data_IF_769008684928
#
_entry.id   IF_769008684928
#
_cell.length_a   1.000
_cell.length_b   1.000
_cell.length_c   1.000
_cell.angle_alpha   90.00
_cell.angle_beta   90.00
_cell.angle_gamma   90.00
#
_symmetry.space_group_name_H-M   'P 1'
#
loop_
_entity.id
_entity.type
_entity.pdbx_description
1 polymer ?
#
# COMPACT_ATOMS: atom_id res chain seq x y z
N UNK A 1 -3.84 13.46 -2.05
CA UNK A 1 -4.09 13.37 -3.43
C UNK A 1 -5.11 12.18 -3.43
N UNK A 2 -6.07 12.61 -4.97
CA UNK A 2 -7.06 11.48 -4.41
C UNK A 2 -7.87 12.08 -6.18
N UNK A 3 -8.32 10.02 -5.87
CA UNK A 3 -8.51 9.72 -7.72
C UNK A 3 -9.86 9.40 -7.34
N UNK A 4 -11.23 9.71 -7.79
CA UNK A 4 -12.44 8.78 -7.29
C UNK A 4 -12.99 8.03 -9.06
N UNK A 5 -12.23 7.90 -9.52
CA UNK A 5 -12.28 7.13 -10.95
C UNK A 5 -12.43 6.01 -10.60
N UNK A 6 -11.63 5.43 -9.57
CA UNK A 6 -11.72 3.61 -9.35
C UNK A 6 -12.49 3.77 -7.53
N UNK A 7 -13.50 2.70 -7.83
CA UNK A 7 -14.26 2.43 -6.32
C UNK A 7 -14.93 3.73 -5.88
N UNK A 8 -14.77 3.73 -4.71
CA UNK A 8 -15.00 4.78 -3.64
C UNK A 8 -14.37 5.64 -3.75
N UNK A 9 -13.02 5.63 -4.31
CA UNK A 9 -11.97 6.41 -4.20
C UNK A 9 -10.26 5.91 -3.85
N UNK A 10 -9.13 6.28 -4.27
CA UNK A 10 -8.14 6.11 -3.58
C UNK A 10 -7.29 7.37 -3.29
N UNK A 11 -7.24 7.41 -2.22
CA UNK A 11 -6.67 8.65 -1.27
C UNK A 11 -5.03 8.81 -0.55
N UNK A 12 -4.41 9.34 -0.83
CA UNK A 12 -3.07 9.44 -0.64
C UNK A 12 -2.86 10.40 0.58
N UNK A 13 -2.22 10.24 1.49
CA UNK A 13 -2.13 11.00 2.96
C UNK A 13 -0.35 10.95 3.32
N UNK A 14 -0.28 12.41 4.05
CA UNK A 14 0.98 12.49 4.71
C UNK A 14 0.94 12.70 6.01
N UNK A 15 1.29 11.75 6.71
CA UNK A 15 1.43 11.22 8.05
C UNK A 15 2.79 12.56 9.04
N UNK A 16 3.29 12.40 8.29
CA UNK A 16 4.88 13.74 8.23
C UNK A 16 5.92 13.26 9.65
N UNK A 17 6.03 11.77 9.30
CA UNK A 17 7.01 11.36 10.47
C UNK A 17 6.33 11.25 11.74
N UNK A 18 5.11 10.69 11.92
CA UNK A 18 4.32 10.67 13.33
C UNK A 18 4.44 9.11 13.38
N UNK A 19 5.38 8.61 14.50
CA UNK A 19 5.55 7.47 14.89
C UNK A 19 4.70 6.39 15.14
N UNK A 20 4.46 5.02 14.29
CA UNK A 20 3.56 4.54 14.63
C UNK A 20 2.83 3.54 15.71
N UNK A 21 4.08 3.33 16.40
CA UNK A 21 3.98 3.20 17.74
C UNK A 21 3.83 4.06 18.43
N UNK A 22 4.03 5.26 18.54
CA UNK A 22 3.27 6.49 19.63
C UNK A 22 2.28 7.58 19.24
N UNK A 23 2.06 7.42 18.17
CA UNK A 23 1.28 8.36 17.40
C UNK A 23 0.53 8.23 16.38
N UNK A 24 -0.01 6.69 16.56
CA UNK A 24 -1.17 6.26 15.84
C UNK A 24 -2.16 6.70 15.69
N UNK A 25 -2.68 7.53 16.55
CA UNK A 25 -4.16 8.38 16.32
C UNK A 25 -3.82 9.28 15.47
N UNK A 26 -2.70 9.68 15.16
CA UNK A 26 -2.42 11.25 13.87
C UNK A 26 -2.71 10.14 12.64
N UNK A 27 -2.83 8.73 12.19
CA UNK A 27 -3.19 8.07 10.90
C UNK A 27 -4.15 8.10 10.60
N UNK A 28 -4.95 8.51 9.18
CA UNK A 28 -3.91 8.73 8.03
C UNK A 28 -3.06 9.51 8.09
N UNK A 29 -2.76 10.99 8.90
CA UNK A 29 -2.24 12.15 8.13
C UNK A 29 -3.37 13.28 7.64
N UNK A 30 -2.46 13.73 6.65
CA UNK A 30 -3.38 15.00 6.78
C UNK A 30 -3.39 14.90 4.64
N UNK A 31 -4.49 14.84 4.00
CA UNK A 31 -4.89 14.64 2.99
C UNK A 31 -3.56 15.18 2.02
N UNK A 32 -2.81 14.32 0.94
CA UNK A 32 -1.25 15.31 0.33
C UNK A 32 -2.63 16.27 -0.83
N UNK A 33 -2.18 17.88 -0.88
CA UNK A 33 -2.51 18.73 -1.13
C UNK A 33 -1.43 19.34 -2.47
N UNK A 34 -2.19 19.87 -3.59
CA UNK A 34 -1.07 20.65 -4.27
C UNK A 34 -1.89 21.87 -4.92
N UNK A 35 -1.55 23.34 -5.15
CA UNK A 35 -2.69 24.37 -5.71
C UNK A 35 -2.05 23.79 -7.04
N UNK A 36 -1.93 23.36 -7.85
CA UNK A 36 -1.61 22.90 -9.10
C UNK A 36 -1.63 21.52 -9.36
N UNK A 37 -1.66 21.14 -10.78
CA UNK A 37 -1.54 19.35 -11.54
C UNK A 37 -0.46 18.66 -10.63
N UNK A 38 0.83 19.62 -10.73
CA UNK A 38 2.08 19.22 -9.85
C UNK A 38 2.34 18.60 -8.16
N UNK A 39 2.77 17.30 -8.13
CA UNK A 39 2.72 17.05 -6.93
C UNK A 39 4.15 17.16 -6.50
N UNK A 40 4.80 17.38 -5.63
CA UNK A 40 6.53 17.87 -5.10
C UNK A 40 7.00 16.70 -4.23
N UNK A 41 5.75 15.86 -3.77
CA UNK A 41 6.32 14.77 -2.98
C UNK A 41 6.24 13.31 -3.90
N UNK A 42 7.64 13.03 -4.16
CA UNK A 42 7.21 11.65 -4.73
C UNK A 42 6.93 10.78 -4.25
N UNK A 43 6.82 10.39 -2.76
CA UNK A 43 6.88 9.43 -2.76
C UNK A 43 5.20 9.19 -2.26
N UNK A 44 4.38 10.11 -1.96
CA UNK A 44 2.99 10.69 -2.06
C UNK A 44 2.51 10.37 -3.84
N UNK A 45 3.09 10.82 -4.86
CA UNK A 45 2.96 9.98 -5.89
C UNK A 45 3.43 8.85 -6.44
N UNK A 46 4.25 8.47 -5.21
CA UNK A 46 4.66 7.05 -5.68
C UNK A 46 3.30 6.11 -5.46
N UNK A 47 2.81 5.96 -4.23
CA UNK A 47 1.62 5.44 -3.31
C UNK A 47 0.78 5.16 -4.29
N UNK A 48 0.70 6.63 -4.65
CA UNK A 48 -1.09 7.09 -5.48
C UNK A 48 -0.87 6.46 -6.60
N UNK A 49 -0.02 6.24 -7.35
CA UNK A 49 0.09 5.70 -8.93
C UNK A 49 0.19 4.25 -8.67
N UNK A 50 1.63 3.47 -7.89
CA UNK A 50 0.89 2.27 -7.38
C UNK A 50 -0.81 1.82 -6.97
N UNK A 51 -0.78 2.33 -6.28
CA UNK A 51 -2.42 1.92 -5.59
C UNK A 51 -3.39 1.95 -6.49
N UNK A 52 -3.10 3.29 -7.67
CA UNK A 52 -4.09 2.98 -8.54
C UNK A 52 -3.74 2.04 -9.73
N UNK A 53 -2.56 1.38 -9.38
CA UNK A 53 -2.02 0.26 -10.61
C UNK A 53 -2.69 -1.22 -9.95
N UNK A 54 -2.18 -1.53 -9.10
CA UNK A 54 -2.50 -2.27 -7.90
C UNK A 54 -4.17 -3.05 -8.03
N UNK A 55 -5.03 -1.34 -8.07
CA UNK A 55 -6.40 -1.87 -8.29
C UNK A 55 -6.77 -2.07 -9.50
N UNK A 56 -5.73 -1.56 -10.55
CA UNK A 56 -6.34 -1.95 -11.97
C UNK A 56 -5.87 -3.50 -11.88
N UNK A 57 -4.93 -3.84 -11.57
CA UNK A 57 -4.09 -5.15 -11.86
C UNK A 57 -5.80 -6.15 -11.32
N UNK A 58 -6.27 -5.82 -9.97
CA UNK A 58 -7.19 -6.70 -9.65
C UNK A 58 -8.48 -6.86 -10.65
N UNK A 59 -8.83 -5.34 -10.92
CA UNK A 59 -9.91 -5.67 -11.80
C UNK A 59 -9.68 -6.35 -12.90
N UNK A 60 -8.93 -5.27 -13.88
CA UNK A 60 -8.62 -6.38 -15.05
C UNK A 60 -8.33 -8.09 -14.96
N UNK A 61 -7.48 -8.36 -14.20
CA UNK A 61 -7.10 -10.00 -13.90
C UNK A 61 -8.15 -10.87 -13.64
N UNK A 62 -8.76 -10.28 -12.55
CA UNK A 62 -9.47 -11.01 -11.89
C UNK A 62 -10.80 -10.54 -11.57
N UNK A 63 -10.92 -9.52 -12.19
CA UNK A 63 -12.27 -8.63 -11.95
C UNK A 63 -13.27 -8.28 -11.13
N UNK A 64 -11.77 -8.12 -10.14
CA UNK A 64 -12.18 -7.95 -8.61
C UNK A 64 -12.63 -6.21 -8.46
N UNK A 65 -13.34 -5.61 -7.21
CA UNK A 65 -13.74 -4.07 -7.31
C UNK A 65 -12.80 -3.68 -6.20
N UNK A 66 -11.76 -3.13 -6.10
CA UNK A 66 -10.73 -3.24 -5.14
C UNK A 66 -10.30 -4.17 -3.85
N UNK A 67 -9.72 -3.67 -2.75
CA UNK A 67 -9.58 -5.27 -1.99
C UNK A 67 -10.55 -6.12 -1.29
N UNK A 68 -11.60 -5.22 -1.07
CA UNK A 68 -13.06 -6.08 -0.50
C UNK A 68 -14.37 -6.34 -1.71
N UNK A 69 -13.97 -6.29 -2.91
CA UNK A 69 -14.70 -6.77 -4.08
C UNK A 69 -15.86 -5.71 -3.87
N UNK A 70 -16.35 -4.91 -3.27
CA UNK A 70 -17.17 -3.74 -3.30
C UNK A 70 -16.69 -2.41 -3.89
N UNK A 71 -15.47 -2.16 -4.31
CA UNK A 71 -15.00 -1.11 -4.69
C UNK A 71 -14.77 -0.35 -3.02
N UNK A 72 -14.68 -0.18 -1.69
CA UNK A 72 -13.89 -0.05 -0.78
C UNK A 72 -12.74 0.88 -1.28
N UNK A 73 -12.83 1.95 -0.59
CA UNK A 73 -11.93 3.16 -0.84
C UNK A 73 -10.45 2.54 0.19
N UNK A 74 -9.48 2.91 -0.79
CA UNK A 74 -8.15 2.60 -1.00
C UNK A 74 -7.53 3.98 -0.53
N UNK A 75 -6.51 3.74 0.80
CA UNK A 75 -6.05 5.03 1.67
C UNK A 75 -4.76 4.68 1.53
N UNK A 76 -3.57 5.68 1.20
CA UNK A 76 -1.77 5.28 1.13
C UNK A 76 -1.81 5.58 2.13
N UNK A 77 -0.75 6.08 3.37
CA UNK A 77 -0.09 6.51 3.99
C UNK A 77 1.44 6.93 3.52
N UNK A 78 2.01 8.10 3.23
CA UNK A 78 3.48 8.00 3.54
C UNK A 78 3.81 8.74 4.28
N UNK A 79 5.18 8.86 4.34
CA UNK A 79 5.87 9.18 5.37
C UNK A 79 6.06 9.04 6.43
N UNK A 80 5.79 7.43 6.76
CA UNK A 80 5.45 7.04 8.04
C UNK A 80 6.55 6.62 8.71
N UNK A 81 6.56 6.50 10.11
CA UNK A 81 7.99 5.56 10.30
C UNK A 81 8.07 4.70 12.10
N UNK A 82 8.51 4.34 12.07
CA UNK A 82 8.44 3.21 13.23
C UNK A 82 9.82 3.28 14.00
N UNK A 83 10.53 4.39 15.34
CA UNK A 83 11.54 4.53 16.02
C UNK A 83 11.66 3.57 16.78
N UNK A 84 10.94 2.04 17.07
CA UNK A 84 11.49 0.98 17.51
C UNK A 84 12.40 0.43 16.47
N UNK A 85 12.18 0.87 15.41
CA UNK A 85 13.31 -0.52 14.45
C UNK A 85 14.23 0.88 13.53
N UNK A 86 14.01 2.16 13.36
CA UNK A 86 15.00 3.00 13.21
C UNK A 86 14.80 4.50 13.74
N UNK A 87 16.13 4.77 14.15
CA UNK A 87 16.48 6.42 15.11
C UNK A 87 16.11 7.56 13.60
N UNK A 88 16.07 6.97 12.72
CA UNK A 88 15.50 7.76 11.39
C UNK A 88 14.79 8.11 10.15
N UNK A 89 13.56 8.74 10.51
CA UNK A 89 12.20 8.40 10.09
C UNK A 89 12.20 8.23 8.69
N UNK A 90 13.41 8.82 7.45
CA UNK A 90 13.43 8.96 6.23
C UNK A 90 13.58 7.34 5.83
N UNK A 91 14.40 6.38 6.89
CA UNK A 91 15.29 5.70 6.26
C UNK A 91 14.60 3.82 7.17
N UNK A 92 13.10 4.34 7.32
CA UNK A 92 11.98 3.28 7.84
C UNK A 92 11.73 2.45 6.79
N UNK A 93 12.43 1.25 6.39
CA UNK A 93 12.56 0.74 5.29
C UNK A 93 11.29 -0.41 5.48
N UNK A 94 10.12 -0.27 5.81
CA UNK A 94 9.29 -1.12 6.04
C UNK A 94 7.67 -0.63 5.49
N UNK A 95 6.85 -1.38 5.49
CA UNK A 95 5.38 -1.12 5.03
C UNK A 95 4.37 -2.15 5.68
N UNK A 96 3.19 -1.65 5.66
CA UNK A 96 1.98 -2.43 6.42
C UNK A 96 0.63 -2.01 5.77
N UNK A 97 -0.12 -3.34 5.32
CA UNK A 97 -2.22 -3.08 5.55
C UNK A 97 -2.66 -3.10 6.87
N UNK A 98 -2.70 -1.90 6.93
CA UNK A 98 -3.70 -1.57 8.53
C UNK A 98 -5.46 -1.03 7.92
N UNK A 99 -5.73 -0.52 9.29
CA UNK A 99 -7.12 -0.87 9.44
C UNK A 99 -7.95 -1.43 8.65
N UNK A 100 -7.89 -3.38 8.74
CA UNK A 100 -8.54 -4.28 7.92
C UNK A 100 -8.08 -4.15 6.43
N UNK A 101 -7.13 -3.59 5.78
CA UNK A 101 -6.55 -3.40 4.73
C UNK A 101 -7.06 -2.49 4.09
N UNK A 102 -7.66 -1.81 4.85
CA UNK A 102 -8.39 -0.18 3.84
C UNK A 102 -7.02 0.93 3.87
N UNK A 103 -6.04 0.47 4.79
CA UNK A 103 -4.50 1.78 4.70
C UNK A 103 -3.97 0.55 4.11
N UNK A 104 -2.74 1.40 3.60
CA UNK A 104 -1.54 1.16 3.23
C UNK A 104 -0.74 1.78 3.71
N UNK A 105 0.23 1.29 4.48
CA UNK A 105 1.44 2.62 5.72
C UNK A 105 2.55 2.33 4.83
N UNK A 106 3.47 3.40 4.02
CA UNK A 106 5.02 3.16 3.53
C UNK A 106 5.84 3.92 4.41
N UNK A 107 7.01 3.66 4.54
CA UNK A 107 8.50 3.91 5.04
C UNK A 107 9.06 4.70 3.35
N UNK A 108 9.98 5.36 3.40
CA UNK A 108 10.31 6.49 2.55
C UNK A 108 10.72 5.56 1.05
N UNK A 109 11.91 4.69 2.01
CA UNK A 109 12.97 4.06 0.89
C UNK A 109 11.67 2.76 0.04
N UNK A 110 10.94 2.33 0.87
CA UNK A 110 10.04 1.17 0.25
C UNK A 110 8.85 1.62 -0.82
N UNK A 111 8.25 2.80 -0.55
CA UNK A 111 6.64 3.05 -1.06
C UNK A 111 7.39 3.25 -2.35
N UNK A 112 8.70 2.93 -3.76
CA UNK A 112 8.38 3.61 -4.73
C UNK A 112 8.58 1.65 -5.46
N UNK A 113 8.52 0.63 -4.40
CA UNK A 113 8.78 -1.05 -4.52
C UNK A 113 7.00 -1.34 -5.47
N UNK A 114 7.42 -1.37 -6.39
CA UNK A 114 6.35 -2.02 -7.28
C UNK A 114 5.06 -3.49 -6.56
N UNK A 115 6.02 -4.16 -6.27
CA UNK A 115 6.26 -5.61 -5.44
C UNK A 115 5.33 -5.45 -4.41
N UNK A 116 6.00 -4.22 -3.78
CA UNK A 116 5.56 -4.01 -2.04
C UNK A 116 4.50 -2.93 -1.97
N UNK A 117 3.58 -2.51 -3.20
CA UNK A 117 2.42 -2.01 -2.68
C UNK A 117 1.38 -2.78 -3.56
N UNK A 118 1.99 -3.88 -4.12
CA UNK A 118 0.95 -5.45 -4.34
C UNK A 118 0.76 -6.61 -3.32
N UNK A 119 1.86 -6.35 -2.39
CA UNK A 119 2.17 -7.46 -1.57
C UNK A 119 1.07 -6.45 -0.37
N UNK A 120 1.16 -5.37 0.07
CA UNK A 120 0.64 -5.07 0.96
C UNK A 120 -1.09 -4.55 1.05
N UNK A 121 -1.68 -4.55 -0.53
CA UNK A 121 -2.74 -4.65 -0.57
C UNK A 121 -3.40 -5.98 -0.66
N UNK A 122 -2.56 -6.78 -0.91
CA UNK A 122 -2.92 -8.36 -1.27
C UNK A 122 -3.16 -9.22 0.29
N UNK A 123 -2.34 -8.21 1.57
CA UNK A 123 -3.06 -8.34 2.98
C UNK A 123 -4.83 -8.20 2.84
N UNK A 124 -5.18 -7.13 1.69
CA UNK A 124 -6.28 -6.04 2.65
C UNK A 124 -7.46 -7.76 1.83
N UNK A 125 -6.59 -8.05 0.60
CA UNK A 125 -7.53 -9.06 -0.05
C UNK A 125 -7.77 -10.26 0.84
N UNK A 126 -6.59 -10.93 0.84
CA UNK A 126 -6.68 -12.02 1.79
C UNK A 126 -7.57 -11.71 3.30
N UNK A 127 -7.82 -10.60 3.62
CA UNK A 127 -8.28 -10.20 4.88
C UNK A 127 -9.71 -10.39 4.27
N UNK A 128 -10.48 -9.82 3.69
CA UNK A 128 -11.81 -9.44 2.70
C UNK A 128 -12.30 -11.05 2.84
N UNK A 129 -11.41 -12.25 2.02
CA UNK A 129 -11.88 -13.21 1.66
C UNK A 129 -11.45 -14.69 2.85
N UNK A 130 -10.23 -15.29 2.47
CA UNK A 130 -10.02 -16.06 3.49
C UNK A 130 -9.97 -15.90 4.95
N UNK A 131 -9.79 -14.75 5.23
CA UNK A 131 -9.18 -14.20 6.53
C UNK A 131 -8.53 -15.11 7.20
N UNK A 132 -7.25 -15.59 6.40
CA UNK A 132 -6.04 -16.38 6.93
C UNK A 132 -5.49 -15.52 8.46
N UNK A 133 -5.76 -16.44 9.70
CA UNK A 133 -5.00 -15.80 10.78
C UNK A 133 -3.78 -15.53 10.64
N UNK A 134 -2.87 -14.84 10.89
CA UNK A 134 -1.71 -14.18 10.94
C UNK A 134 -1.15 -14.36 12.07
N UNK A 135 -0.99 -16.07 11.66
CA UNK A 135 -0.30 -17.48 12.61
C UNK A 135 0.85 -18.36 12.50
N UNK A 136 1.69 -18.85 12.54
CA UNK A 136 2.14 -20.01 11.90
C UNK A 136 1.87 -20.27 10.42
N UNK A 137 0.65 -21.76 9.79
CA UNK A 137 1.24 -21.84 8.72
C UNK A 137 0.45 -20.52 7.65
N UNK A 138 -0.57 -20.80 8.37
CA UNK A 138 -1.87 -19.72 8.11
C UNK A 138 -1.72 -18.23 7.87
N UNK A 139 -0.31 -17.91 8.75
CA UNK A 139 0.26 -16.76 8.19
C UNK A 139 1.38 -16.93 7.30
N UNK A 140 2.17 -17.75 7.40
CA UNK A 140 3.11 -17.79 5.92
C UNK A 140 2.39 -18.11 5.00
N UNK A 141 1.03 -18.78 4.80
CA UNK A 141 0.31 -18.48 3.61
C UNK A 141 0.27 -17.03 3.23
N UNK A 142 -0.43 -16.48 3.80
CA UNK A 142 -0.76 -14.91 3.81
C UNK A 142 0.40 -14.19 3.25
N UNK A 143 1.62 -14.27 4.44
CA UNK A 143 2.68 -13.65 3.43
C UNK A 143 3.07 -14.28 1.85
N UNK A 144 3.14 -15.62 1.80
CA UNK A 144 3.43 -15.93 0.43
C UNK A 144 2.27 -15.73 -0.67
N UNK A 145 1.12 -15.19 -0.04
CA UNK A 145 0.08 -14.96 -1.38
C UNK A 145 0.55 -13.50 -1.46
N UNK A 146 0.68 -12.34 -0.65
CA UNK A 146 1.28 -11.00 -0.95
C UNK A 146 2.57 -11.30 -1.89
N UNK A 147 3.70 -12.02 -1.52
CA UNK A 147 4.53 -11.99 -2.66
C UNK A 147 4.07 -12.86 -3.75
N UNK A 148 3.57 -13.49 -3.74
CA UNK A 148 3.28 -14.00 -4.97
C UNK A 148 2.22 -12.99 -6.05
N UNK A 149 1.46 -12.48 -5.18
CA UNK A 149 0.70 -11.44 -5.98
C UNK A 149 1.17 -9.93 -6.51
N UNK A 150 2.13 -9.73 -5.17
CA UNK A 150 3.15 -8.64 -5.12
C UNK A 150 4.06 -8.47 -6.79
N UNK A 151 5.04 -9.58 -6.78
CA UNK A 151 5.85 -10.25 -8.11
C UNK A 151 4.79 -10.00 -9.12
N UNK A 152 3.61 -10.48 -8.94
CA UNK A 152 2.51 -10.58 -10.16
C UNK A 152 2.53 -9.43 -10.59
N UNK A 153 2.08 -8.33 -9.83
CA UNK A 153 1.71 -6.86 -9.95
C UNK A 153 3.22 -6.22 -10.26
N UNK A 154 4.12 -6.39 -9.62
CA UNK A 154 5.43 -5.74 -10.52
C UNK A 154 5.82 -5.91 -12.05
N UNK A 155 5.22 -7.17 -12.54
CA UNK A 155 5.49 -7.42 -13.89
C UNK A 155 4.43 -6.75 -14.50
N UNK A 156 2.95 -6.54 -13.79
CA UNK A 156 1.94 -5.67 -15.00
C UNK A 156 2.34 -4.49 -14.96
N UNK A 157 2.52 -3.58 -13.76
CA UNK A 157 2.87 -2.38 -13.61
C UNK A 157 4.31 -2.03 -14.35
N UNK A 158 5.30 -2.78 -14.61
CA UNK A 158 6.64 -2.65 -15.14
C UNK A 158 6.27 -2.90 -16.58
N UNK A 159 5.91 -3.03 -17.51
CA UNK A 159 6.16 -4.09 -18.73
C UNK A 159 6.46 -5.08 -18.87
N UNK A 160 6.14 -6.22 -18.07
CA UNK A 160 6.94 -6.95 -18.51
C UNK A 160 7.72 -7.21 -17.32
N UNK A 161 8.70 -6.38 -17.23
CA UNK A 161 9.61 -6.10 -16.63
C UNK A 161 9.62 -6.76 -14.87
N UNK A 162 10.77 -7.43 -14.55
CA UNK A 162 10.05 -8.23 -12.99
C UNK A 162 11.19 -8.89 -12.43
N UNK A 163 11.22 -9.02 -10.93
CA UNK A 163 12.44 -10.17 -10.72
C UNK A 163 11.56 -11.10 -9.29
N UNK A 164 12.35 -11.72 -8.87
CA UNK A 164 12.06 -12.98 -7.45
C UNK A 164 12.35 -12.71 -6.30
N UNK A 165 12.46 -11.14 -5.94
CA UNK A 165 12.96 -10.85 -4.81
C UNK A 165 12.07 -9.53 -4.51
N UNK A 166 11.41 -8.78 -3.00
CA UNK A 166 10.58 -8.44 -2.96
C UNK A 166 11.54 -6.98 -2.29
N UNK A 167 10.94 -6.14 -2.82
CA UNK A 167 11.73 -4.62 -2.27
C UNK A 167 12.38 -3.78 -3.03
#
# INVERSE_FOLDING_TARGET
>A
LADYTRGQGIETYDVNYRDITKEESYYPGTLATSTSATFNDPKAVSAHYLATKVFDFYKDKYKRNSFDNKGQKVVSVVHAWDSEETNDPKNWQNALSANNGSMLVYGDPIVKAYDVAGHEFTHAVTSSESNLEYYGESGAINEALSDIMGTSIEKYVNNGNFNWTMG
#
